data_IF_974964429383
#
_entry.id   IF_974964429383
#
_cell.length_a   1.000
_cell.length_b   1.000
_cell.length_c   1.000
_cell.angle_alpha   90.00
_cell.angle_beta   90.00
_cell.angle_gamma   90.00
#
_symmetry.space_group_name_H-M   'P 1'
#
loop_
_entity.id
_entity.type
_entity.pdbx_description
1 polymer ?
#
# COMPACT_ATOMS: atom_id res chain seq x y z
N UNK A 1 11.50 21.39 -1.37
CA UNK A 1 11.22 22.85 -0.52
C UNK A 1 11.00 23.70 -0.87
N UNK A 2 11.25 24.84 -1.93
CA UNK A 2 11.29 26.03 -2.21
C UNK A 2 10.10 25.99 -3.06
N UNK A 3 9.15 24.74 -3.93
CA UNK A 3 7.75 24.87 -3.94
C UNK A 3 6.98 25.35 -3.40
N UNK A 4 7.28 24.33 -1.80
CA UNK A 4 6.04 24.68 -1.11
C UNK A 4 5.95 25.51 -0.40
N UNK A 5 7.45 26.38 -0.46
CA UNK A 5 7.31 27.88 0.65
C UNK A 5 7.23 28.88 -1.00
N UNK A 6 6.76 28.52 -1.70
CA UNK A 6 6.81 29.64 -2.55
C UNK A 6 5.36 29.18 -3.01
N UNK A 7 4.64 27.99 -2.84
CA UNK A 7 3.34 28.26 -2.87
C UNK A 7 2.34 29.05 -2.20
N UNK A 8 3.12 28.46 -0.29
CA UNK A 8 2.50 29.17 0.82
C UNK A 8 2.54 30.53 0.57
N UNK A 9 3.69 31.46 -0.20
CA UNK A 9 4.04 32.48 0.16
C UNK A 9 2.62 33.03 -0.80
N UNK A 10 2.45 32.43 -2.06
CA UNK A 10 1.44 33.06 -3.26
C UNK A 10 0.39 32.63 -2.80
N UNK A 11 -0.36 32.02 -1.68
CA UNK A 11 -1.76 31.64 -1.24
C UNK A 11 -2.08 31.76 -0.06
N UNK A 12 -3.72 32.33 -0.07
CA UNK A 12 -3.65 32.56 1.30
C UNK A 12 -3.50 31.58 2.25
N UNK A 13 -3.56 31.75 3.60
CA UNK A 13 -3.85 29.89 3.99
C UNK A 13 -5.31 30.03 4.41
N UNK A 14 -6.06 28.68 3.86
CA UNK A 14 -7.07 28.71 4.45
C UNK A 14 -7.88 29.00 5.81
N UNK A 15 -9.03 29.33 5.87
CA UNK A 15 -10.03 29.79 7.10
C UNK A 15 -10.24 28.28 7.88
N UNK A 16 -9.62 27.33 7.95
CA UNK A 16 -9.94 26.15 8.49
C UNK A 16 -9.63 26.25 9.73
N UNK A 17 -10.46 26.45 10.76
CA UNK A 17 -10.70 25.71 12.26
C UNK A 17 -11.14 24.47 12.49
N UNK A 18 -10.49 24.58 13.55
CA UNK A 18 -11.00 22.47 13.89
C UNK A 18 -12.69 22.62 13.49
N UNK A 19 -13.46 23.43 14.15
CA UNK A 19 -15.09 23.62 14.10
C UNK A 19 -15.63 23.27 12.20
N UNK A 20 -14.48 23.22 11.20
CA UNK A 20 -14.75 22.73 10.15
C UNK A 20 -15.57 21.56 9.98
N UNK A 21 -16.43 21.26 9.31
CA UNK A 21 -17.18 19.99 8.70
C UNK A 21 -16.50 18.69 8.41
N UNK A 22 -15.12 19.45 7.46
CA UNK A 22 -14.27 18.20 7.04
C UNK A 22 -13.34 17.51 8.58
N UNK A 23 -13.40 18.52 9.19
CA UNK A 23 -12.44 18.21 10.12
C UNK A 23 -13.05 17.58 11.23
N UNK A 24 -14.04 17.82 11.73
CA UNK A 24 -15.34 16.83 12.66
C UNK A 24 -15.97 15.33 11.95
N UNK A 25 -15.70 15.72 10.70
CA UNK A 25 -15.62 14.28 9.95
C UNK A 25 -14.81 13.43 10.16
N UNK A 26 -13.57 13.81 9.70
CA UNK A 26 -12.23 13.09 9.90
C UNK A 26 -12.02 12.62 11.63
N UNK A 27 -12.43 13.49 12.37
CA UNK A 27 -12.32 13.45 14.15
C UNK A 27 -13.27 11.81 14.69
N UNK A 28 -14.50 12.27 13.67
CA UNK A 28 -15.39 11.24 14.15
C UNK A 28 -14.97 9.72 13.26
N UNK A 29 -14.60 9.85 11.90
CA UNK A 29 -14.34 8.86 11.65
C UNK A 29 -13.06 8.03 12.18
N UNK A 30 -12.01 8.77 13.18
CA UNK A 30 -10.72 8.20 13.34
C UNK A 30 -11.23 7.72 14.65
N UNK A 31 -12.54 8.54 15.36
CA UNK A 31 -13.31 8.16 16.53
C UNK A 31 -13.69 6.49 16.52
N UNK A 32 -14.59 6.00 15.29
CA UNK A 32 -15.50 5.06 15.39
C UNK A 32 -14.37 4.23 14.96
N UNK A 33 -13.50 4.72 13.84
CA UNK A 33 -12.27 3.06 13.92
C UNK A 33 -11.50 3.10 14.94
N UNK A 34 -10.90 4.01 16.06
CA UNK A 34 -10.26 3.52 17.73
C UNK A 34 -11.36 2.46 18.30
N UNK A 35 -13.12 2.76 17.95
CA UNK A 35 -13.47 2.00 18.98
C UNK A 35 -14.26 0.56 18.43
N UNK A 36 -14.30 0.75 17.11
CA UNK A 36 -14.23 -0.53 16.21
C UNK A 36 -13.09 -1.47 16.35
N UNK A 37 -11.82 -1.28 17.27
CA UNK A 37 -11.04 -2.03 17.29
C UNK A 37 -11.09 -2.81 18.56
N UNK A 38 -11.04 -1.59 19.48
CA UNK A 38 -10.69 -1.92 21.06
C UNK A 38 -12.16 -2.81 21.28
N UNK A 39 -13.56 -2.66 20.63
CA UNK A 39 -14.89 -3.11 20.57
C UNK A 39 -14.82 -4.90 19.78
N UNK A 40 -13.81 -4.71 18.81
CA UNK A 40 -13.51 -6.56 18.50
C UNK A 40 -14.41 -7.82 19.02
N UNK A 41 -13.85 -7.94 20.11
CA UNK A 41 -14.03 -8.73 20.91
C UNK A 41 -13.23 -10.42 20.73
N UNK A 42 -12.43 -9.45 20.06
CA UNK A 42 -11.20 -11.25 19.09
C UNK A 42 -10.64 -11.79 20.61
N UNK A 43 -9.99 -12.57 19.93
CA UNK A 43 -8.67 -13.19 20.51
C UNK A 43 -7.32 -13.20 20.06
N UNK A 44 -7.67 -13.26 18.78
CA UNK A 44 -5.98 -13.05 17.89
C UNK A 44 -5.06 -11.75 18.81
N UNK A 45 -3.61 -12.14 18.92
CA UNK A 45 -2.93 -10.84 18.84
C UNK A 45 -2.54 -10.33 17.73
N UNK A 46 -2.30 -8.94 17.92
CA UNK A 46 -1.95 -8.39 16.33
C UNK A 46 -0.75 -8.51 16.00
N UNK A 47 0.25 -8.95 16.88
CA UNK A 47 1.38 -9.93 16.38
C UNK A 47 1.41 -10.58 15.13
N UNK A 48 -0.05 -11.71 15.82
CA UNK A 48 0.17 -12.62 14.71
C UNK A 48 -0.56 -12.34 13.17
N UNK A 49 -1.65 -11.41 13.14
CA UNK A 49 -2.15 -10.92 12.01
C UNK A 49 -0.61 -9.94 11.15
N UNK A 50 -0.02 -9.73 11.81
CA UNK A 50 1.18 -8.83 11.08
C UNK A 50 2.74 -10.05 10.48
N UNK A 51 2.81 -10.79 11.51
CA UNK A 51 3.71 -12.12 11.02
C UNK A 51 2.66 -12.55 9.75
N UNK A 52 1.42 -13.02 9.80
CA UNK A 52 0.54 -13.70 8.81
C UNK A 52 0.94 -13.02 7.01
N UNK A 53 0.86 -11.83 7.33
CA UNK A 53 0.58 -10.59 6.47
C UNK A 53 2.01 -10.51 5.55
N UNK A 54 3.67 -10.53 6.36
CA UNK A 54 4.79 -10.61 6.47
C UNK A 54 4.87 -11.35 5.72
N UNK A 55 4.58 -12.90 6.17
CA UNK A 55 4.79 -13.96 5.60
C UNK A 55 4.37 -14.18 3.89
N UNK A 56 2.84 -13.60 3.97
CA UNK A 56 2.36 -13.55 2.78
C UNK A 56 2.47 -13.00 1.62
N UNK A 57 3.45 -11.54 2.01
CA UNK A 57 3.64 -10.75 1.15
C UNK A 57 6.02 -10.87 0.42
N UNK A 58 6.24 -11.99 1.92
CA UNK A 58 7.13 -12.55 1.53
C UNK A 58 7.19 -13.13 0.49
N UNK A 59 6.73 -14.69 0.15
CA UNK A 59 6.37 -15.79 -0.58
C UNK A 59 5.75 -15.03 -1.81
N UNK A 60 4.64 -14.18 -1.92
CA UNK A 60 3.90 -13.49 -3.10
C UNK A 60 4.13 -12.36 -3.93
N UNK A 61 4.75 -11.43 -3.03
CA UNK A 61 5.64 -10.04 -3.62
C UNK A 61 6.44 -9.77 -2.78
N UNK A 62 7.42 -11.05 -3.19
CA UNK A 62 8.75 -11.11 -2.67
C UNK A 62 9.70 -10.49 -4.39
N UNK A 63 10.84 -10.13 -4.56
CA UNK A 63 11.78 -10.52 -5.91
C UNK A 63 11.23 -10.86 -6.91
N UNK A 64 11.29 -12.55 -6.84
CA UNK A 64 10.67 -13.19 -7.84
C UNK A 64 9.56 -13.21 -7.87
N UNK A 65 8.64 -13.21 -8.23
CA UNK A 65 6.82 -13.00 -8.63
C UNK A 65 6.80 -13.29 -9.96
N UNK A 66 4.98 -14.22 -9.96
CA UNK A 66 4.88 -14.46 -11.16
C UNK A 66 3.04 -13.90 -10.72
N UNK A 67 2.15 -14.05 -12.39
CA UNK A 67 1.24 -13.60 -12.07
C UNK A 67 0.21 -14.33 -11.16
N UNK A 68 -0.18 -15.54 -11.07
CA UNK A 68 -0.96 -16.38 -10.09
C UNK A 68 -0.46 -16.03 -9.02
N UNK A 69 0.56 -16.05 -8.72
CA UNK A 69 1.14 -16.29 -6.99
C UNK A 69 0.77 -14.59 -6.66
N UNK A 70 0.54 -13.61 -7.35
CA UNK A 70 0.34 -11.97 -7.08
C UNK A 70 -1.02 -12.21 -7.02
N UNK A 71 -1.72 -13.13 -7.53
CA UNK A 71 -3.54 -13.07 -7.37
C UNK A 71 -3.95 -14.04 -6.17
N UNK A 72 -3.07 -15.21 -6.24
CA UNK A 72 -2.79 -15.58 -4.71
C UNK A 72 -2.84 -14.98 -3.67
N UNK A 73 -1.56 -14.45 -3.48
CA UNK A 73 -1.53 -13.39 -2.46
C UNK A 73 -2.78 -11.98 -2.38
N UNK A 74 -3.28 -11.22 -2.84
CA UNK A 74 -4.41 -10.15 -3.38
C UNK A 74 -5.51 -11.31 -2.17
N UNK A 75 -6.15 -12.60 -2.79
CA UNK A 75 -6.93 -13.25 -2.40
C UNK A 75 -6.66 -13.37 -0.93
N UNK A 76 -5.39 -14.00 -0.40
CA UNK A 76 -4.99 -14.20 0.84
C UNK A 76 -5.20 -12.96 2.08
N UNK A 77 -4.79 -11.72 1.53
CA UNK A 77 -4.29 -10.52 2.12
C UNK A 77 -5.78 -10.05 2.35
N UNK A 78 -6.91 -10.05 1.55
CA UNK A 78 -8.29 -9.80 2.01
C UNK A 78 -9.06 -10.89 2.57
N UNK A 79 -8.67 -12.39 2.60
CA UNK A 79 -9.13 -13.18 3.69
C UNK A 79 -8.64 -12.83 4.87
N UNK A 80 -7.10 -12.56 5.04
CA UNK A 80 -6.56 -11.77 6.52
C UNK A 80 -7.26 -11.00 6.64
N UNK A 81 -7.18 -9.82 6.10
CA UNK A 81 -7.88 -8.59 6.55
C UNK A 81 -9.30 -8.47 7.17
N UNK A 82 -10.49 -9.48 6.60
CA UNK A 82 -11.30 -10.22 6.55
C UNK A 82 -11.30 -10.71 8.43
N UNK A 83 -10.67 -11.66 8.93
CA UNK A 83 -10.22 -12.25 9.77
C UNK A 83 -9.94 -10.91 10.90
N UNK A 84 -8.58 -10.02 10.31
CA UNK A 84 -8.21 -9.31 11.47
C UNK A 84 -9.68 -8.46 11.97
N UNK A 85 -10.43 -7.77 10.90
CA UNK A 85 -11.52 -7.31 11.62
C UNK A 85 -12.56 -8.12 12.37
N UNK A 86 -12.51 -9.25 12.52
CA UNK A 86 -13.35 -9.84 13.30
C UNK A 86 -12.75 -10.58 14.69
N UNK A 87 -11.61 -10.75 14.18
CA UNK A 87 -10.74 -12.04 15.56
C UNK A 87 -9.50 -11.08 15.86
N UNK A 88 -9.51 -10.05 15.45
CA UNK A 88 -8.13 -9.10 16.50
C UNK A 88 -8.56 -8.71 17.84
N UNK A 89 -7.47 -8.96 18.80
CA UNK A 89 -7.41 -8.70 20.12
C UNK A 89 -6.88 -7.50 20.33
N UNK A 90 -7.68 -6.70 21.01
CA UNK A 90 -6.91 -5.00 21.34
C UNK A 90 -7.00 -5.00 22.68
N UNK A 91 -6.20 -4.83 23.45
CA UNK A 91 -6.32 -4.35 25.01
C UNK A 91 -6.80 -3.34 25.51
N UNK A 92 -6.92 -2.73 26.24
CA UNK A 92 -6.91 -1.87 27.05
C UNK A 92 -8.00 -0.37 26.40
N UNK A 93 -7.91 0.69 26.84
CA UNK A 93 -8.58 1.90 26.29
C UNK A 93 -8.46 3.11 25.22
N UNK A 94 -8.83 3.34 25.05
CA UNK A 94 -8.44 4.49 24.09
C UNK A 94 -8.54 5.88 25.14
N UNK A 95 -8.18 5.76 25.89
CA UNK A 95 -7.35 7.19 26.87
C UNK A 95 -6.02 7.34 27.64
N UNK A 96 -5.44 7.98 26.92
CA UNK A 96 -4.16 7.12 27.23
C UNK A 96 -3.37 6.50 26.51
N UNK A 97 -2.31 5.87 26.70
CA UNK A 97 -1.13 5.36 25.65
C UNK A 97 -1.04 3.98 25.62
N UNK A 98 -1.62 3.67 24.75
CA UNK A 98 -1.98 2.52 24.19
C UNK A 98 -1.03 1.70 22.92
N UNK A 99 0.05 1.19 22.95
CA UNK A 99 0.91 -0.02 22.68
C UNK A 99 0.34 -0.95 21.48
N UNK A 100 -1.47 -1.85 21.88
CA UNK A 100 -1.66 -2.75 21.11
C UNK A 100 -2.52 -1.94 20.60
N UNK A 101 -3.14 -1.10 20.76
CA UNK A 101 -4.14 0.05 19.59
C UNK A 101 -3.21 1.01 18.43
N UNK A 102 -2.35 1.37 18.74
CA UNK A 102 -0.96 1.69 18.08
C UNK A 102 -0.28 0.64 16.80
N UNK A 103 -0.38 -0.60 17.51
CA UNK A 103 -0.23 -1.41 16.43
C UNK A 103 -1.35 -2.34 15.54
N UNK A 104 -2.30 -2.21 16.19
CA UNK A 104 -3.63 -2.48 15.35
C UNK A 104 -3.78 -1.68 14.20
N UNK A 105 -3.59 -0.46 14.52
CA UNK A 105 -4.06 0.69 13.55
C UNK A 105 -3.60 0.71 12.11
N UNK A 106 -2.09 0.56 12.64
CA UNK A 106 -0.83 0.48 11.85
C UNK A 106 -0.23 -0.96 11.07
N UNK A 107 -0.90 -2.05 11.62
CA UNK A 107 -1.40 -3.29 11.06
C UNK A 107 -2.40 -3.09 10.07
N UNK A 108 -3.65 -2.57 10.03
CA UNK A 108 -4.74 -2.25 9.59
C UNK A 108 -4.46 -1.57 8.15
N UNK A 109 -3.64 -0.35 8.32
CA UNK A 109 -3.06 0.42 7.23
C UNK A 109 -2.46 -0.48 6.27
N UNK A 110 -1.63 -1.67 6.92
CA UNK A 110 -0.79 -2.38 6.10
C UNK A 110 -1.41 -3.53 5.23
N UNK A 111 -2.82 -3.72 5.66
CA UNK A 111 -3.46 -4.13 4.64
C UNK A 111 -4.00 -4.03 2.98
N UNK A 112 -4.08 -2.05 3.16
CA UNK A 112 -4.50 -1.81 1.94
C UNK A 112 -3.03 -1.20 1.01
N UNK A 113 -2.04 -1.09 1.89
CA UNK A 113 -0.70 -0.93 1.55
C UNK A 113 -0.44 -2.55 0.59
N UNK A 114 -0.27 -3.72 1.24
CA UNK A 114 -0.14 -4.91 0.47
C UNK A 114 -1.04 -5.30 -0.39
N UNK A 115 -2.31 -5.08 -0.75
CA UNK A 115 -3.07 -4.92 -1.53
C UNK A 115 -2.54 -4.04 -2.87
N UNK A 116 -2.64 -2.64 -2.66
CA UNK A 116 -2.26 -2.12 -3.61
C UNK A 116 -0.45 -2.46 -4.21
N UNK A 117 0.50 -2.98 -3.41
CA UNK A 117 1.94 -3.34 -3.86
C UNK A 117 1.46 -4.70 -4.99
N UNK A 118 0.55 -5.61 -4.28
CA UNK A 118 0.17 -6.81 -5.35
C UNK A 118 -0.57 -6.63 -6.25
N UNK A 119 -1.35 -5.76 -6.66
CA UNK A 119 -2.28 -5.11 -7.86
C UNK A 119 -1.03 -4.20 -8.71
N UNK A 120 -0.50 -3.53 -8.37
CA UNK A 120 0.49 -2.52 -9.01
C UNK A 120 1.65 -3.96 -10.23
N UNK A 121 2.27 -4.73 -8.43
CA UNK A 121 3.27 -5.51 -9.22
C UNK A 121 2.48 -6.47 -10.55
N UNK A 122 0.72 -7.06 -9.80
CA UNK A 122 0.04 -7.69 -11.03
C UNK A 122 0.37 -6.92 -12.51
N UNK A 123 -0.34 -5.48 -12.79
CA UNK A 123 -0.17 -4.43 -13.48
C UNK A 123 0.89 -4.50 -14.44
N UNK A 124 2.23 -4.35 -13.26
CA UNK A 124 3.33 -4.05 -14.25
C UNK A 124 3.84 -5.36 -14.62
N UNK A 125 3.44 -5.51 -16.41
CA UNK A 125 4.06 -6.94 -17.33
C UNK A 125 5.51 -6.95 -17.50
N UNK A 126 6.33 -6.67 -16.95
CA UNK A 126 7.97 -6.95 -17.43
C UNK A 126 8.66 -6.99 -15.81
N UNK A 127 10.15 -7.33 -15.91
CA UNK A 127 11.17 -7.06 -15.31
C UNK A 127 12.02 -6.06 -15.24
N UNK A 128 12.21 -5.39 -13.97
CA UNK A 128 12.83 -4.01 -13.65
C UNK A 128 12.86 -4.13 -12.62
N UNK A 129 14.34 -3.87 -12.09
CA UNK A 129 15.12 -3.61 -11.00
C UNK A 129 14.95 -4.84 -10.11
N UNK A 130 14.16 -4.35 -8.82
CA UNK A 130 13.89 -5.62 -8.07
C UNK A 130 12.37 -6.17 -7.95
N UNK A 131 11.72 -5.92 -9.10
CA UNK A 131 10.53 -6.42 -9.86
C UNK A 131 10.89 -7.25 -10.52
N UNK A 132 10.98 -8.15 -10.67
CA UNK A 132 11.54 -9.68 -11.36
C UNK A 132 9.50 -10.45 -11.34
N UNK A 133 9.55 -10.43 -12.59
CA UNK A 133 8.06 -11.30 -13.19
C UNK A 133 9.06 -12.58 -14.05
N UNK A 134 8.86 -13.64 -13.51
CA UNK A 134 9.31 -15.18 -13.85
C UNK A 134 8.95 -15.22 -15.44
N UNK A 135 7.71 -14.75 -15.54
CA UNK A 135 7.07 -14.77 -17.38
C UNK A 135 7.83 -13.33 -17.74
N UNK A 136 8.63 -12.92 -17.51
CA UNK A 136 9.03 -11.75 -18.23
C UNK A 136 10.32 -11.49 -18.06
N UNK A 137 11.09 -12.46 -18.59
CA UNK A 137 12.35 -12.69 -18.48
C UNK A 137 13.43 -13.04 -19.70
N UNK A 138 14.36 -13.16 -20.17
CA UNK A 138 15.52 -13.75 -20.96
C UNK A 138 14.71 -15.30 -21.32
N UNK A 139 15.43 -16.00 -22.75
CA UNK A 139 15.93 -17.54 -22.48
C UNK A 139 16.93 -17.14 -21.54
N UNK A 140 17.71 -16.54 -21.26
CA UNK A 140 18.91 -16.97 -20.42
C UNK A 140 18.88 -16.67 -18.32
N UNK A 141 17.66 -16.50 -18.57
CA UNK A 141 17.25 -16.09 -17.25
C UNK A 141 17.53 -14.57 -16.88
N UNK A 142 17.78 -13.70 -17.54
CA UNK A 142 17.23 -12.28 -17.24
C UNK A 142 16.86 -11.88 -16.86
N UNK A 143 16.34 -10.19 -16.35
CA UNK A 143 15.12 -9.40 -16.45
C UNK A 143 15.08 -8.96 -17.88
N UNK A 144 14.00 -9.00 -17.99
CA UNK A 144 13.39 -8.31 -18.99
C UNK A 144 12.24 -7.46 -19.24
N UNK A 145 12.83 -5.91 -19.03
CA UNK A 145 12.44 -4.83 -19.26
C UNK A 145 11.15 -4.48 -20.60
N UNK A 146 9.93 -3.70 -20.52
CA UNK A 146 9.32 -3.36 -21.60
C UNK A 146 9.04 -1.80 -21.26
N UNK A 147 10.41 -1.05 -21.93
CA UNK A 147 9.97 0.20 -21.80
C UNK A 147 9.11 0.83 -22.71
N UNK A 148 8.87 0.37 -23.18
CA UNK A 148 7.89 1.31 -24.47
C UNK A 148 6.58 1.06 -23.85
N UNK A 149 6.22 0.09 -22.68
CA UNK A 149 4.76 0.34 -21.86
C UNK A 149 4.74 0.81 -20.89
N UNK A 150 5.79 0.39 -20.10
CA UNK A 150 6.29 0.53 -18.54
C UNK A 150 6.89 1.44 -18.04
N UNK A 151 7.69 2.43 -19.05
CA UNK A 151 8.27 3.59 -18.91
C UNK A 151 7.79 4.56 -18.16
N UNK A 152 7.05 4.59 -17.31
CA UNK A 152 6.30 5.68 -16.58
C UNK A 152 5.70 5.40 -15.31
N UNK A 153 5.48 6.71 -13.95
CA UNK A 153 5.12 6.33 -13.12
C UNK A 153 3.37 6.05 -12.48
N UNK A 154 3.52 5.28 -11.99
CA UNK A 154 2.25 4.70 -11.85
C UNK A 154 1.55 5.31 -9.94
N UNK A 155 0.50 6.07 -9.78
CA UNK A 155 -0.42 6.60 -9.23
C UNK A 155 -1.96 5.79 -8.75
N UNK A 156 -1.69 5.28 -7.45
CA UNK A 156 -3.17 5.39 -7.48
C UNK A 156 -3.89 5.49 -6.41
N UNK A 157 -4.89 5.93 -6.82
CA UNK A 157 -6.29 6.74 -6.39
C UNK A 157 -7.43 6.52 -5.32
N UNK A 158 -6.80 6.46 -3.74
CA UNK A 158 -8.11 5.92 -3.41
C UNK A 158 -9.24 6.71 -3.70
N UNK A 159 -10.34 5.36 -3.58
CA UNK A 159 -12.12 5.63 -4.07
C UNK A 159 -12.60 4.62 -2.80
N UNK A 160 -13.43 5.26 -1.97
CA UNK A 160 -14.40 5.05 -0.83
C UNK A 160 -15.08 4.12 -1.21
N UNK A 161 -14.93 2.22 -0.88
CA UNK A 161 -15.77 1.35 -1.20
C UNK A 161 -15.89 0.98 -2.59
N UNK A 162 -14.57 1.33 -3.32
CA UNK A 162 -14.56 0.75 -4.59
C UNK A 162 -12.93 0.26 -4.95
N UNK A 163 -13.25 -0.09 -6.17
CA UNK A 163 -11.65 -0.12 -6.76
C UNK A 163 -10.50 0.80 -6.64
N UNK A 164 -9.31 0.98 -6.07
CA UNK A 164 -8.87 2.31 -6.59
C UNK A 164 -8.28 2.53 -7.90
N UNK A 165 -8.06 3.86 -8.44
CA UNK A 165 -8.28 3.85 -9.97
C UNK A 165 -6.75 4.00 -9.77
N UNK A 166 -5.95 3.37 -11.29
CA UNK A 166 -4.50 4.14 -11.43
C UNK A 166 -4.47 4.76 -12.56
N UNK A 167 -3.73 5.69 -12.25
CA UNK A 167 -3.00 6.95 -13.02
C UNK A 167 -1.71 6.64 -13.47
N UNK A 168 -1.17 6.85 -14.77
CA UNK A 168 0.14 6.33 -15.06
C UNK A 168 0.65 7.58 -15.76
N UNK A 169 1.57 8.30 -15.39
CA UNK A 169 2.55 9.49 -16.02
C UNK A 169 4.08 8.68 -16.87
N UNK A 170 4.14 9.31 -17.84
CA UNK A 170 5.22 8.69 -18.50
C UNK A 170 6.45 9.56 -18.10
N UNK A 171 7.30 9.00 -18.28
CA UNK A 171 8.90 9.10 -17.80
C UNK A 171 9.37 9.38 -19.04
N UNK A 172 9.99 11.41 -18.54
CA UNK A 172 10.89 11.84 -19.80
C UNK A 172 12.40 11.49 -19.64
N UNK A 173 13.26 11.80 -20.00
CA UNK A 173 14.59 11.25 -19.75
C UNK A 173 15.36 12.19 -20.51
N UNK A 174 15.39 13.63 -20.15
CA UNK A 174 16.39 14.90 -20.74
C UNK A 174 17.74 14.72 -20.80
N UNK A 175 18.38 13.54 -20.16
CA UNK A 175 19.85 13.95 -19.75
C UNK A 175 20.25 12.02 -20.14
N UNK A 176 19.56 11.23 -19.78
CA UNK A 176 19.78 9.50 -20.01
C UNK A 176 19.04 9.28 -20.82
N UNK A 177 19.68 8.41 -21.48
CA UNK A 177 18.48 7.28 -22.27
C UNK A 177 19.24 5.95 -21.32
N UNK A 178 17.64 4.90 -21.36
CA UNK A 178 17.40 4.24 -20.52
C UNK A 178 18.27 2.79 -21.20
N UNK A 179 19.03 1.88 -21.05
CA UNK A 179 19.97 1.12 -21.31
C UNK A 179 19.52 -0.26 -20.61
N UNK A 180 19.36 -0.80 -21.27
CA UNK A 180 19.56 -2.89 -20.94
C UNK A 180 20.36 -2.97 -20.06
N UNK A 181 20.68 -3.66 -18.82
CA UNK A 181 21.91 -3.80 -18.09
C UNK A 181 21.84 -5.26 -17.63
N UNK A 182 23.10 -6.13 -18.15
CA UNK A 182 23.24 -7.52 -18.48
C UNK A 182 24.31 -7.78 -17.44
N UNK A 183 24.42 -8.91 -17.05
CA UNK A 183 25.16 -9.35 -15.85
C UNK A 183 25.55 -10.94 -15.88
N UNK A 184 25.65 -10.67 -17.42
CA UNK A 184 27.03 -11.54 -17.76
C UNK A 184 28.65 -10.76 -18.74
#
# INVERSE_FOLDING_TARGET
>A
PSTVTAWLAGNAAPDVTPDHSACREALESTRRRIETMLGSGGTTPVDSFHRELGAVMIDRCGISRDAEGLRDGLSQVEALEKRFQGEVRVPGEAAGPNAELEKALRVSDFFGLAQLMLRDALAREESCGAHFREEHQSPEGEARRDDANFAHIAAWEHQDGAEPIRHSEALQFTSLQPSTRSYK
#
